data_IF_863934425914
#
_entry.id   IF_863934425914
#
_cell.length_a   1.000
_cell.length_b   1.000
_cell.length_c   1.000
_cell.angle_alpha   90.00
_cell.angle_beta   90.00
_cell.angle_gamma   90.00
#
_symmetry.space_group_name_H-M   'P 1'
#
loop_
_entity.id
_entity.type
_entity.pdbx_description
1 polymer ?
#
# COMPACT_ATOMS: atom_id res chain seq x y z
N UNK A 1 11.13 5.15 -13.80
CA UNK A 1 10.05 4.60 -12.46
C UNK A 1 9.18 3.79 -12.62
N UNK A 2 8.83 2.83 -12.51
CA UNK A 2 7.66 1.98 -12.57
C UNK A 2 6.81 2.11 -12.07
N UNK A 3 5.80 2.53 -12.79
CA UNK A 3 4.54 2.48 -12.48
C UNK A 3 3.56 1.62 -13.31
N UNK A 4 2.16 1.23 -12.26
CA UNK A 4 0.89 1.00 -12.94
C UNK A 4 -0.33 1.55 -12.23
N UNK A 5 -1.47 1.65 -13.34
CA UNK A 5 -2.34 2.12 -13.05
C UNK A 5 -3.32 1.82 -13.96
N UNK A 6 -4.70 1.53 -14.01
CA UNK A 6 -5.90 1.28 -14.17
C UNK A 6 -6.28 2.37 -15.31
N UNK A 7 -6.39 1.97 -16.55
CA UNK A 7 -6.76 3.71 -17.59
C UNK A 7 -8.37 3.09 -17.90
N UNK A 8 -9.21 2.22 -17.86
CA UNK A 8 -10.63 2.07 -18.04
C UNK A 8 -10.78 0.94 -17.35
N UNK A 9 -12.60 1.07 -16.70
CA UNK A 9 -13.33 0.03 -16.12
C UNK A 9 -14.73 -0.06 -17.39
N UNK A 10 -14.50 -1.21 -17.38
CA UNK A 10 -15.67 -1.93 -18.05
C UNK A 10 -16.84 -2.46 -17.29
N UNK A 11 -18.61 -2.15 -17.15
CA UNK A 11 -19.46 -2.49 -16.55
C UNK A 11 -19.83 -3.42 -17.39
N UNK A 12 -20.50 -4.44 -16.72
CA UNK A 12 -21.38 -5.82 -17.39
C UNK A 12 -22.68 -5.11 -17.70
N UNK A 13 -23.14 -3.97 -17.91
CA UNK A 13 -23.67 -3.13 -18.90
C UNK A 13 -23.26 -2.50 -20.15
N UNK A 14 -22.17 -3.10 -20.61
CA UNK A 14 -21.23 -2.24 -21.94
C UNK A 14 -20.83 -0.35 -21.24
N UNK A 15 -20.91 -0.39 -20.24
CA UNK A 15 -20.88 1.40 -19.58
C UNK A 15 -18.94 0.85 -19.63
N UNK A 16 -18.40 2.08 -20.36
CA UNK A 16 -17.00 2.18 -19.95
C UNK A 16 -16.56 3.30 -19.44
N UNK A 17 -15.70 3.60 -18.34
CA UNK A 17 -14.62 5.05 -17.82
C UNK A 17 -13.48 4.82 -17.86
N UNK A 18 -13.05 5.56 -18.86
CA UNK A 18 -12.03 5.99 -18.68
C UNK A 18 -11.34 6.90 -18.01
N UNK A 19 -10.55 6.37 -17.19
CA UNK A 19 -9.67 6.85 -16.22
C UNK A 19 -8.32 7.54 -16.57
N UNK A 20 -7.58 8.88 -16.39
CA UNK A 20 -6.36 9.27 -16.28
C UNK A 20 -5.62 8.79 -15.14
N UNK A 21 -4.00 9.12 -15.59
CA UNK A 21 -3.55 8.76 -14.28
C UNK A 21 -3.63 9.75 -13.24
N UNK A 22 -3.48 8.99 -11.98
CA UNK A 22 -3.56 9.79 -10.91
C UNK A 22 -4.93 10.65 -10.31
N UNK A 23 -5.87 10.31 -11.18
CA UNK A 23 -7.25 10.62 -10.97
C UNK A 23 -7.81 9.91 -9.39
N UNK A 24 -8.72 10.55 -9.33
CA UNK A 24 -9.23 10.32 -7.57
C UNK A 24 -10.76 9.76 -8.27
N UNK A 25 -11.14 8.81 -8.40
CA UNK A 25 -12.82 8.32 -8.79
C UNK A 25 -13.52 8.72 -7.31
N UNK A 26 -14.67 8.87 -7.45
CA UNK A 26 -15.55 8.52 -5.87
C UNK A 26 -17.11 8.43 -7.08
N UNK A 27 -17.30 6.64 -6.38
CA UNK A 27 -18.46 5.76 -6.72
C UNK A 27 -19.37 6.32 -6.11
N UNK A 28 -20.35 7.15 -6.18
CA UNK A 28 -21.79 7.85 -5.36
C UNK A 28 -22.99 6.95 -6.01
N UNK A 29 -23.42 6.78 -5.41
CA UNK A 29 -25.49 5.99 -5.47
C UNK A 29 -26.00 5.39 -4.07
N UNK A 30 -26.99 4.94 -4.62
CA UNK A 30 -28.15 3.94 -3.39
C UNK A 30 -27.72 2.90 -2.96
N UNK A 31 -27.89 2.30 -1.93
CA UNK A 31 -27.57 1.21 -1.21
C UNK A 31 -27.69 0.13 -2.31
N UNK A 32 -26.94 -0.70 -2.28
CA UNK A 32 -26.51 -2.01 -3.26
C UNK A 32 -26.88 -2.02 -4.58
N UNK A 33 -26.08 -0.50 -4.97
CA UNK A 33 -25.83 0.28 -6.42
C UNK A 33 -24.15 -0.88 -6.55
N UNK A 34 -24.05 -1.77 -5.64
CA UNK A 34 -22.43 -2.26 -6.75
C UNK A 34 -21.26 -1.24 -6.30
N UNK A 35 -21.66 -0.45 -5.63
CA UNK A 35 -19.94 0.85 -5.02
C UNK A 35 -18.70 -0.09 -4.58
N UNK A 36 -19.30 -1.25 -3.44
CA UNK A 36 -18.02 -2.15 -2.85
C UNK A 36 -17.76 -3.22 -3.68
N UNK A 37 -18.78 -3.44 -4.42
CA UNK A 37 -18.47 -4.71 -5.43
C UNK A 37 -17.38 -3.99 -6.47
N UNK A 38 -17.84 -3.16 -6.52
CA UNK A 38 -17.13 -2.56 -7.81
C UNK A 38 -15.60 -2.26 -7.73
N UNK A 39 -15.35 -2.13 -6.10
CA UNK A 39 -13.84 -2.10 -5.65
C UNK A 39 -13.39 -3.05 -5.79
N UNK A 40 -13.71 -4.35 -4.99
CA UNK A 40 -13.51 -6.10 -4.71
C UNK A 40 -13.39 -6.17 -6.30
N UNK A 41 -13.78 -6.55 -7.08
CA UNK A 41 -14.08 -6.82 -8.63
C UNK A 41 -12.72 -6.30 -9.45
N UNK A 42 -12.62 -4.89 -9.25
CA UNK A 42 -11.16 -4.52 -9.30
C UNK A 42 -10.07 -5.10 -8.99
N UNK A 43 -10.01 -5.44 -7.98
CA UNK A 43 -9.02 -5.77 -6.93
C UNK A 43 -8.80 -7.49 -7.55
N UNK A 44 -9.48 -7.80 -7.55
CA UNK A 44 -10.10 -9.40 -8.32
C UNK A 44 -9.22 -8.91 -9.53
N UNK A 45 -9.66 -8.49 -10.34
CA UNK A 45 -9.75 -8.17 -11.91
C UNK A 45 -7.76 -7.87 -11.94
N UNK A 46 -7.22 -7.10 -11.14
CA UNK A 46 -6.20 -6.88 -11.17
C UNK A 46 -5.22 -7.89 -10.68
N UNK A 47 -5.88 -8.87 -9.95
CA UNK A 47 -4.94 -10.06 -9.56
C UNK A 47 -4.74 -10.78 -10.50
N UNK A 48 -6.12 -11.20 -11.06
CA UNK A 48 -5.91 -12.42 -12.45
C UNK A 48 -7.89 -11.98 -12.98
N UNK A 49 -6.95 -11.72 -14.76
CA UNK A 49 -8.18 -11.71 -15.75
C UNK A 49 -8.80 -13.15 -16.12
N UNK A 50 -7.59 -14.19 -15.97
CA UNK A 50 -7.86 -15.27 -16.47
C UNK A 50 -8.97 -16.12 -15.90
N UNK A 51 -9.76 -15.88 -14.84
CA UNK A 51 -10.49 -16.22 -13.96
C UNK A 51 -12.09 -15.37 -13.99
N UNK A 52 -12.14 -14.80 -14.61
CA UNK A 52 -13.12 -13.05 -14.64
C UNK A 52 -14.62 -13.79 -15.27
N UNK A 53 -14.78 -14.99 -15.59
CA UNK A 53 -15.80 -15.55 -15.82
C UNK A 53 -16.37 -15.92 -14.35
N UNK A 54 -15.72 -16.34 -13.28
CA UNK A 54 -16.39 -16.98 -12.20
C UNK A 54 -16.60 -15.44 -11.19
N UNK A 55 -18.09 -15.32 -11.00
CA UNK A 55 -18.91 -14.41 -10.76
C UNK A 55 -18.59 -12.75 -10.35
N UNK A 56 -17.92 -12.39 -11.12
CA UNK A 56 -17.77 -10.71 -11.49
C UNK A 56 -19.47 -10.28 -11.86
N UNK A 57 -19.93 -9.26 -10.62
CA UNK A 57 -21.30 -9.04 -10.61
C UNK A 57 -21.56 -8.03 -11.10
N UNK A 58 -20.57 -6.57 -11.32
CA UNK A 58 -20.94 -5.40 -11.67
C UNK A 58 -19.78 -5.47 -13.26
N UNK A 59 -18.11 -5.51 -12.93
CA UNK A 59 -17.55 -5.39 -13.59
C UNK A 59 -17.36 -6.48 -14.74
N UNK A 60 -17.03 -6.22 -15.93
CA UNK A 60 -16.65 -6.83 -17.08
C UNK A 60 -15.15 -7.43 -17.06
N UNK A 61 -14.28 -6.44 -17.17
CA UNK A 61 -12.99 -5.76 -17.45
C UNK A 61 -12.29 -4.83 -17.02
N UNK A 62 -11.58 -4.44 -16.79
CA UNK A 62 -10.60 -3.39 -16.74
C UNK A 62 -9.29 -3.16 -17.61
N UNK A 63 -8.77 -2.31 -17.92
CA UNK A 63 -7.38 -1.99 -18.67
C UNK A 63 -6.47 -1.95 -17.65
N UNK A 64 -5.28 -2.28 -17.62
CA UNK A 64 -3.96 -2.18 -16.79
C UNK A 64 -2.95 -1.01 -17.79
N UNK A 65 -2.55 -0.37 -17.42
CA UNK A 65 -1.24 0.34 -17.87
C UNK A 65 -0.45 0.36 -16.75
N UNK A 66 0.99 -0.08 -17.84
CA UNK A 66 2.79 -0.15 -17.17
C UNK A 66 3.22 0.82 -17.93
N UNK A 67 4.02 1.36 -16.87
CA UNK A 67 5.20 2.23 -17.32
C UNK A 67 6.23 2.16 -16.73
N UNK A 68 7.45 2.21 -17.15
CA UNK A 68 8.94 1.25 -17.27
C UNK A 68 9.61 -0.07 -17.85
N UNK A 69 10.08 -0.39 -17.32
CA UNK A 69 11.29 -1.63 -17.65
C UNK A 69 10.97 -2.40 -16.97
N UNK A 70 11.34 -3.46 -17.11
CA UNK A 70 11.67 -4.86 -16.18
C UNK A 70 12.92 -4.52 -15.00
N UNK A 71 13.67 -3.97 -15.74
CA UNK A 71 14.96 -3.99 -14.84
C UNK A 71 14.88 -2.73 -13.64
N UNK A 72 13.85 -1.52 -14.13
CA UNK A 72 13.84 -0.97 -13.40
C UNK A 72 12.42 -0.76 -12.37
N UNK A 73 11.43 -1.92 -12.38
CA UNK A 73 10.58 -3.05 -12.05
C UNK A 73 10.87 -3.31 -11.01
N UNK A 74 12.61 -4.67 -10.93
CA UNK A 74 12.95 -5.26 -10.07
C UNK A 74 13.73 -4.26 -9.23
N UNK A 75 14.27 -3.36 -9.53
CA UNK A 75 15.37 -2.46 -8.57
C UNK A 75 14.29 -1.65 -7.89
N UNK A 76 12.96 -1.59 -8.32
CA UNK A 76 11.57 -1.00 -7.35
C UNK A 76 11.22 -1.94 -6.42
N UNK A 77 11.28 -3.22 -6.54
CA UNK A 77 10.93 -4.18 -5.40
C UNK A 77 11.94 -4.06 -4.66
N UNK A 78 13.51 -4.38 -5.26
CA UNK A 78 14.67 -4.68 -4.14
C UNK A 78 14.55 -3.46 -3.25
N UNK A 79 14.07 -2.76 -3.34
CA UNK A 79 14.46 -1.10 -2.43
C UNK A 79 13.17 -1.32 -1.70
N UNK A 80 11.92 -1.85 -2.12
CA UNK A 80 10.77 -1.56 -0.90
C UNK A 80 10.36 -3.37 -0.30
N UNK A 81 11.80 -3.90 -0.26
CA UNK A 81 11.73 -5.37 0.31
C UNK A 81 12.99 -5.07 0.83
N UNK A 82 12.72 -6.54 2.01
CA UNK A 82 13.73 -7.47 2.64
C UNK A 82 13.70 -8.83 2.31
N UNK A 83 14.99 -9.33 1.73
CA UNK A 83 15.60 -10.62 1.13
C UNK A 83 15.38 -11.47 2.28
N UNK A 84 14.56 -12.62 2.25
CA UNK A 84 14.48 -13.66 2.53
C UNK A 84 14.85 -15.20 2.32
N UNK A 85 15.81 -15.69 3.01
CA UNK A 85 16.03 -17.45 2.05
C UNK A 85 15.08 -18.39 3.11
N UNK A 86 14.24 -19.27 2.70
CA UNK A 86 13.62 -20.13 3.16
C UNK A 86 13.58 -21.72 2.37
N UNK A 87 14.87 -22.05 2.49
CA UNK A 87 15.40 -23.33 2.20
C UNK A 87 15.51 -23.28 0.54
N UNK A 88 15.19 -22.30 -0.34
CA UNK A 88 14.82 -22.23 -1.61
C UNK A 88 16.59 -21.36 -2.20
N UNK A 89 17.18 -22.17 -3.32
CA UNK A 89 18.57 -21.30 -3.51
C UNK A 89 18.32 -19.77 -3.36
N UNK A 90 17.35 -19.04 -4.37
CA UNK A 90 16.87 -18.11 -4.32
C UNK A 90 15.84 -17.27 -3.19
N UNK A 91 16.20 -15.87 -2.62
CA UNK A 91 15.23 -15.63 -1.84
C UNK A 91 13.90 -15.01 -2.23
N UNK A 92 12.82 -15.01 -1.26
CA UNK A 92 11.67 -14.27 -1.31
C UNK A 92 11.91 -13.08 -1.02
N UNK A 93 11.71 -11.75 -1.44
CA UNK A 93 11.08 -10.22 -1.48
C UNK A 93 9.80 -10.51 -0.56
N UNK A 94 10.29 -9.78 0.71
CA UNK A 94 8.87 -9.40 1.64
C UNK A 94 8.83 -8.08 1.93
N UNK A 95 7.57 -7.48 1.91
CA UNK A 95 7.40 -6.02 2.27
C UNK A 95 5.83 -5.97 2.53
N UNK A 96 5.72 -4.86 2.07
CA UNK A 96 4.42 -4.42 2.54
C UNK A 96 3.40 -4.67 2.08
N UNK A 97 2.72 -6.47 2.92
CA UNK A 97 1.62 -6.90 1.82
C UNK A 97 1.83 -7.57 1.14
N UNK A 98 2.87 -8.09 0.72
CA UNK A 98 3.69 -9.17 -0.22
C UNK A 98 4.88 -9.68 0.55
N UNK A 99 4.78 -10.98 -0.32
CA UNK A 99 6.08 -12.19 0.20
C UNK A 99 6.14 -12.82 -1.27
N UNK A 100 6.77 -12.08 -2.36
CA UNK A 100 6.78 -12.89 -3.87
C UNK A 100 8.13 -13.52 -3.90
N UNK A 101 8.77 -15.00 -4.49
CA UNK A 101 9.47 -15.46 -4.88
C UNK A 101 10.60 -14.69 -6.20
N UNK A 102 11.59 -14.54 -5.68
CA UNK A 102 12.55 -13.51 -6.54
C UNK A 102 12.40 -14.30 -7.95
N UNK A 103 12.36 -15.35 -8.60
CA UNK A 103 12.55 -15.75 -9.73
C UNK A 103 11.05 -15.85 -10.59
N UNK A 104 10.03 -15.66 -9.62
CA UNK A 104 8.68 -15.19 -9.95
C UNK A 104 8.29 -13.77 -11.05
N UNK A 105 9.00 -12.82 -10.66
CA UNK A 105 9.14 -11.85 -11.21
C UNK A 105 8.86 -11.30 -12.48
N UNK A 106 9.71 -11.81 -13.14
CA UNK A 106 9.69 -11.55 -14.51
C UNK A 106 8.40 -12.34 -15.08
N UNK A 107 8.27 -13.21 -14.73
CA UNK A 107 7.39 -13.70 -15.04
C UNK A 107 5.69 -13.33 -14.83
N UNK A 108 5.38 -12.77 -13.94
CA UNK A 108 4.48 -12.03 -13.26
C UNK A 108 4.72 -10.08 -14.29
N UNK A 109 5.93 -9.95 -14.04
CA UNK A 109 5.89 -8.99 -14.86
C UNK A 109 5.69 -8.84 -16.32
N UNK A 110 5.81 -9.99 -17.25
CA UNK A 110 5.46 -10.48 -18.45
C UNK A 110 4.13 -10.62 -18.88
N UNK A 111 3.56 -11.46 -17.92
CA UNK A 111 1.62 -11.82 -17.81
C UNK A 111 1.17 -10.46 -17.28
N UNK A 112 1.38 -9.79 -17.10
CA UNK A 112 0.33 -8.28 -16.17
C UNK A 112 -0.95 -8.41 -17.14
N UNK A 113 -0.42 -8.01 -18.58
CA UNK A 113 -1.95 -8.01 -18.98
C UNK A 113 -3.39 -8.66 -18.82
N UNK A 114 -2.64 -9.92 -18.56
CA UNK A 114 -4.02 -10.68 -17.95
C UNK A 114 -4.28 -11.03 -16.22
N UNK A 115 -3.73 -10.04 -16.04
CA UNK A 115 -3.48 -9.79 -14.00
C UNK A 115 -1.97 -9.88 -14.30
N UNK A 116 -1.84 -9.37 -12.55
CA UNK A 116 -0.33 -8.92 -12.02
C UNK A 116 -0.47 -9.71 -11.09
N UNK A 117 -1.41 -11.25 -10.77
CA UNK A 117 -0.94 -12.19 -10.21
C UNK A 117 -0.58 -11.65 -8.39
N UNK A 118 0.65 -12.09 -8.05
CA UNK A 118 0.91 -11.74 -6.80
C UNK A 118 1.76 -10.44 -6.62
N UNK A 119 1.91 -10.13 -7.60
CA UNK A 119 2.34 -8.35 -7.92
C UNK A 119 1.45 -7.24 -6.95
N UNK A 120 -0.08 -8.04 -7.37
CA UNK A 120 -1.15 -7.04 -6.73
C UNK A 120 -0.72 -6.13 -5.40
N UNK A 121 -0.37 -6.96 -4.84
CA UNK A 121 -0.02 -6.46 -3.40
C UNK A 121 0.50 -5.33 -2.97
N UNK A 122 1.52 -5.02 -3.94
CA UNK A 122 2.80 -3.96 -4.49
C UNK A 122 1.83 -2.93 -4.57
N UNK A 123 0.92 -2.57 -5.60
CA UNK A 123 0.59 -1.98 -6.30
C UNK A 123 -1.08 -1.52 -5.94
N UNK A 124 -1.94 -2.24 -5.34
CA UNK A 124 -2.85 -2.21 -4.87
C UNK A 124 -3.68 -2.62 -3.50
N UNK A 125 -3.88 -1.70 -2.51
CA UNK A 125 -4.54 -1.87 -1.52
C UNK A 125 -5.78 -1.57 -1.16
N UNK A 126 -6.66 -2.44 -0.92
CA UNK A 126 -8.34 -2.30 -0.88
C UNK A 126 -8.27 -2.19 0.97
N UNK A 127 -8.77 -0.61 1.32
CA UNK A 127 -9.04 -0.42 2.64
C UNK A 127 -10.38 -0.73 2.67
N UNK A 128 -10.96 -1.54 3.93
CA UNK A 128 -12.33 -1.69 4.04
C UNK A 128 -12.50 -0.94 5.02
N UNK A 129 -13.81 -0.83 5.55
CA UNK A 129 -13.76 -0.41 6.79
C UNK A 129 -13.18 -0.48 8.30
N UNK A 130 -13.01 -2.14 8.05
CA UNK A 130 -12.18 -2.29 9.61
C UNK A 130 -10.50 -1.74 9.25
N UNK A 131 -10.08 -1.85 8.57
CA UNK A 131 -9.10 -1.54 8.06
C UNK A 131 -8.79 -0.44 8.66
N UNK A 132 -9.17 0.89 7.95
CA UNK A 132 -9.45 1.94 8.21
C UNK A 132 -9.43 2.14 10.30
N UNK A 133 -10.71 1.86 10.53
CA UNK A 133 -10.71 1.96 11.92
C UNK A 133 -9.72 1.36 12.77
N UNK A 134 -8.55 0.81 12.06
CA UNK A 134 -7.36 0.07 13.00
C UNK A 134 -6.54 0.35 12.56
N UNK A 135 -6.13 1.19 11.42
CA UNK A 135 -4.82 2.00 11.21
C UNK A 135 -4.49 2.64 12.01
N UNK A 136 -5.13 3.38 12.79
CA UNK A 136 -4.00 3.98 13.75
C UNK A 136 -4.25 3.39 14.59
N UNK A 137 -4.77 2.37 15.26
CA UNK A 137 -4.13 1.27 16.13
C UNK A 137 -2.47 1.45 16.79
N UNK A 138 -1.97 1.48 17.69
CA UNK A 138 -0.63 0.75 17.94
C UNK A 138 -0.37 -0.39 17.11
N UNK A 139 0.95 -0.38 16.76
CA UNK A 139 1.87 -1.40 15.95
C UNK A 139 2.49 -2.10 16.54
N UNK A 140 2.56 -3.45 15.97
CA UNK A 140 3.58 -4.43 16.76
C UNK A 140 5.08 -3.60 16.72
N UNK A 141 5.83 -3.46 17.32
CA UNK A 141 7.32 -2.83 17.15
C UNK A 141 8.44 -3.66 16.09
N UNK A 142 8.61 -3.74 15.10
CA UNK A 142 9.63 -4.74 14.15
C UNK A 142 10.84 -4.05 14.43
N UNK A 143 11.95 -5.28 14.27
CA UNK A 143 13.68 -4.75 13.66
C UNK A 143 13.66 -4.11 12.83
N UNK A 144 12.92 -2.84 12.40
CA UNK A 144 12.96 -1.65 11.16
C UNK A 144 14.61 -2.23 10.05
N UNK A 145 15.55 -2.21 10.70
CA UNK A 145 16.47 -2.81 9.59
C UNK A 145 16.65 -4.21 8.75
N UNK A 146 15.59 -5.56 9.60
CA UNK A 146 16.37 -6.88 9.29
C UNK A 146 14.63 -7.25 9.35
N UNK A 147 13.65 -6.59 9.47
CA UNK A 147 12.19 -7.23 9.72
C UNK A 147 11.40 -6.58 8.30
N UNK A 148 10.67 -7.25 7.80
CA UNK A 148 10.20 -6.07 7.16
C UNK A 148 8.63 -5.51 7.13
N UNK A 149 8.71 -4.35 6.58
CA UNK A 149 7.14 -3.25 6.85
C UNK A 149 6.05 -3.97 7.44
N UNK A 150 5.22 -4.10 8.22
CA UNK A 150 4.13 -4.85 8.45
C UNK A 150 2.66 -3.80 8.69
N UNK A 151 2.97 -2.75 9.06
CA UNK A 151 2.55 -1.93 9.13
C UNK A 151 2.64 -0.37 9.00
N UNK A 152 1.72 0.64 8.49
CA UNK A 152 1.47 1.91 7.69
C UNK A 152 2.45 2.72 8.77
N UNK A 153 2.58 2.69 10.09
CA UNK A 153 3.33 3.54 11.03
C UNK A 153 4.58 3.27 10.93
N UNK A 154 4.69 1.88 10.72
CA UNK A 154 6.43 1.62 10.34
C UNK A 154 7.36 2.34 9.57
N UNK A 155 6.74 2.98 8.11
CA UNK A 155 6.89 3.74 7.52
C UNK A 155 7.17 5.40 8.10
N UNK A 156 6.29 5.91 8.89
CA UNK A 156 6.74 6.97 9.63
C UNK A 156 7.27 6.83 10.57
N UNK A 157 7.74 5.65 10.93
CA UNK A 157 9.03 5.21 12.06
C UNK A 157 10.07 4.98 11.40
N UNK A 158 9.85 4.76 10.65
CA UNK A 158 11.35 4.45 9.18
C UNK A 158 11.66 6.05 8.49
N UNK A 159 11.38 6.87 8.74
CA UNK A 159 11.29 8.10 7.89
C UNK A 159 10.43 9.23 8.12
N UNK A 160 11.71 10.57 8.99
CA UNK A 160 11.29 11.07 9.59
C UNK A 160 10.83 12.37 8.60
N UNK A 161 11.42 12.42 7.78
CA UNK A 161 10.69 13.29 6.34
C UNK A 161 9.29 13.27 6.11
N UNK A 162 9.06 11.59 6.02
CA UNK A 162 7.28 11.59 5.83
C UNK A 162 6.72 11.69 7.01
N UNK A 163 7.40 11.41 8.05
CA UNK A 163 6.91 11.62 9.52
C UNK A 163 6.25 13.34 9.48
N UNK A 164 7.57 13.78 9.16
CA UNK A 164 7.22 15.71 9.34
C UNK A 164 6.06 16.06 8.46
N UNK A 165 5.57 15.44 7.14
CA UNK A 165 5.12 15.33 5.90
C UNK A 165 3.41 15.44 6.33
N UNK A 166 3.97 13.99 7.12
CA UNK A 166 1.91 13.47 7.67
C UNK A 166 1.65 14.28 8.27
N UNK A 167 2.17 14.69 9.65
CA UNK A 167 2.45 15.27 10.48
C UNK A 167 1.79 17.13 9.84
N UNK A 168 2.42 17.41 9.02
CA UNK A 168 2.22 18.86 8.66
C UNK A 168 0.55 18.61 8.09
N UNK A 169 0.06 17.24 7.22
CA UNK A 169 -0.77 17.56 6.70
C UNK A 169 -2.12 17.26 7.89
N UNK A 170 -1.64 16.54 9.02
CA UNK A 170 -2.34 16.37 10.34
C UNK A 170 -3.15 17.60 10.59
N UNK A 171 -1.99 18.50 10.97
CA UNK A 171 -1.92 20.07 11.68
C UNK A 171 -3.20 21.07 11.13
N UNK A 172 -2.60 20.67 9.63
CA UNK A 172 -3.05 21.75 8.79
C UNK A 172 -4.91 21.15 8.61
N UNK A 173 -5.54 19.73 9.01
CA UNK A 173 -6.55 19.39 9.44
C UNK A 173 -7.13 19.81 10.77
N UNK A 174 -6.40 19.47 11.58
CA UNK A 174 -6.99 19.36 13.17
C UNK A 174 -6.43 20.78 14.18
N UNK A 175 -5.00 21.38 13.72
CA UNK A 175 -4.41 22.09 14.44
C UNK A 175 -3.39 22.14 15.45
N UNK A 176 -2.93 20.53 15.37
CA UNK A 176 -2.10 19.78 16.41
C UNK A 176 -1.10 18.58 15.44
N UNK A 177 -0.11 18.21 16.43
CA UNK A 177 0.94 17.44 15.54
C UNK A 177 0.20 15.93 15.93
N UNK A 178 0.52 15.33 14.57
CA UNK A 178 0.86 13.79 14.88
C UNK A 178 2.15 13.23 15.67
N UNK A 179 2.47 12.39 16.48
CA UNK A 179 3.53 12.40 16.61
C UNK A 179 4.26 10.59 16.97
N UNK A 180 5.07 10.06 16.39
CA UNK A 180 5.75 8.67 16.19
C UNK A 180 6.05 8.50 17.57
N UNK A 181 5.74 7.25 18.62
CA UNK A 181 6.50 7.29 19.99
C UNK A 181 7.53 5.74 19.53
N UNK A 182 8.59 6.02 19.12
CA UNK A 182 9.39 4.76 18.84
C UNK A 182 9.82 3.99 19.87
N UNK A 183 9.83 4.39 20.78
CA UNK A 183 10.50 3.78 22.45
C UNK A 183 9.41 3.39 23.19
N UNK A 184 7.96 3.04 23.08
CA UNK A 184 6.80 2.99 23.58
C UNK A 184 6.92 0.89 23.96
N UNK A 185 8.43 0.84 23.66
CA UNK A 185 8.60 -0.78 24.20
C UNK A 185 8.16 -1.89 22.99
N UNK A 186 7.14 -2.53 22.89
CA UNK A 186 6.75 -3.91 22.38
C UNK A 186 5.68 -2.99 20.93
N UNK A 187 4.99 -1.66 21.18
CA UNK A 187 4.52 -1.21 20.25
C UNK A 187 4.84 0.25 19.85
N UNK A 188 4.21 0.81 18.89
CA UNK A 188 4.38 1.68 18.24
C UNK A 188 3.28 3.09 18.15
N UNK A 189 3.05 3.46 18.99
CA UNK A 189 1.41 4.52 19.06
C UNK A 189 1.71 5.39 18.42
N UNK A 190 1.24 6.34 18.12
CA UNK A 190 0.74 7.68 17.36
C UNK A 190 0.22 8.50 18.66
N UNK A 191 0.60 9.54 18.61
CA UNK A 191 0.42 10.64 20.22
C UNK A 191 -0.51 11.57 19.34
N UNK A 192 -1.13 11.94 18.99
CA UNK A 192 -1.51 13.93 19.19
C UNK A 192 -1.06 14.96 20.22
N UNK A 193 -0.62 15.97 19.88
CA UNK A 193 -0.10 16.85 20.47
C UNK A 193 0.31 17.96 19.75
N UNK A 194 1.01 18.80 20.81
CA UNK A 194 2.23 19.88 20.09
C UNK A 194 3.43 19.11 20.17
N UNK A 195 4.11 18.96 18.87
CA UNK A 195 5.34 18.41 18.88
C UNK A 195 6.40 19.02 19.59
N UNK A 196 7.14 18.12 20.74
CA UNK A 196 8.47 19.25 21.16
C UNK A 196 9.27 19.73 20.28
N UNK A 197 10.09 21.18 20.60
CA UNK A 197 10.97 21.59 19.62
C UNK A 197 12.15 20.72 20.55
N UNK A 198 13.08 20.26 19.53
CA UNK A 198 14.42 20.15 19.47
C UNK A 198 15.34 20.88 19.55
N UNK A 199 15.92 20.60 20.40
CA UNK A 199 17.14 21.78 20.66
C UNK A 199 18.78 20.69 20.58
N UNK A 200 19.63 21.42 20.07
CA UNK A 200 20.58 20.88 19.45
C UNK A 200 21.12 19.99 20.13
N UNK A 201 20.97 18.39 19.85
CA UNK A 201 21.32 17.29 20.10
C UNK A 201 20.59 16.64 21.17
N UNK A 202 19.42 17.30 20.64
CA UNK A 202 18.37 16.36 21.37
C UNK A 202 17.82 15.61 20.36
N UNK A 203 17.51 14.38 20.99
CA UNK A 203 16.87 12.80 19.99
C UNK A 203 15.13 12.51 20.38
N UNK A 204 14.44 12.79 19.57
CA UNK A 204 12.46 12.87 19.52
C UNK A 204 12.14 11.37 20.49
N UNK A 205 13.58 10.68 19.93
CA UNK A 205 13.26 9.61 21.13
C UNK A 205 13.17 9.40 22.90
N UNK A 206 13.46 10.43 23.01
CA UNK A 206 14.14 10.44 24.78
C UNK A 206 13.09 11.83 25.23
N UNK A 207 11.91 12.02 24.64
CA UNK A 207 11.42 13.68 24.61
C UNK A 207 10.15 13.04 25.70
N UNK A 208 9.70 11.61 25.01
CA UNK A 208 8.42 11.83 26.07
C UNK A 208 8.54 10.76 27.59
N UNK A 209 8.42 11.45 28.71
CA UNK A 209 8.25 10.86 29.52
C UNK A 209 6.93 11.36 30.15
N UNK A 210 5.75 10.30 29.87
CA UNK A 210 4.51 10.12 30.48
C UNK A 210 4.28 10.14 31.79
#
# INVERSE_FOLDING_TARGET
MTKISISEIEFNNGTKIVLKANEIVVFVGPNNAGKSATLKESLSLLKSKVNGKQNAKVLRDLTICKEGDEAGFKSFLEKISIEKYQGNPEPNLQGFGFNIYRPSIEGFWINSDNGLGELTAVFANMLGTEDRLKAANPAPNIKLITEPIQHPIHFLQKNDNLESEFSNYFRQAFGTDLIVHRNAGSEVPLYVGEKPVLHNGEDIGLIFDF
#
